data_IF_992568098012
#
_entry.id   IF_992568098012
#
_cell.length_a   1.000
_cell.length_b   1.000
_cell.length_c   1.000
_cell.angle_alpha   90.00
_cell.angle_beta   90.00
_cell.angle_gamma   90.00
#
_symmetry.space_group_name_H-M   'P 1'
#
loop_
_entity.id
_entity.type
_entity.pdbx_description
1 polymer ?
#
# COMPACT_ATOMS: atom_id res chain seq x y z
N UNK A 1 5.74 5.34 -10.06
CA UNK A 1 4.91 6.00 -9.51
C UNK A 1 5.67 6.00 -7.67
N UNK A 2 5.36 7.07 -7.29
CA UNK A 2 5.98 7.88 -6.26
C UNK A 2 4.85 7.66 -5.41
N UNK A 3 4.91 7.49 -4.13
CA UNK A 3 4.06 7.49 -2.55
C UNK A 3 2.80 8.16 -2.89
N UNK A 4 3.02 10.05 -3.21
CA UNK A 4 2.52 11.08 -3.20
C UNK A 4 1.22 10.38 -4.53
N UNK A 5 1.59 10.42 -4.98
CA UNK A 5 1.07 10.06 -6.73
C UNK A 5 -0.18 8.91 -6.57
N UNK A 6 0.46 7.64 -6.01
CA UNK A 6 0.03 6.93 -5.76
C UNK A 6 -1.47 6.64 -4.53
N UNK A 7 -1.12 7.95 -3.37
CA UNK A 7 -2.32 8.04 -2.79
C UNK A 7 -3.15 8.97 -3.02
N UNK A 8 -2.59 9.92 -4.01
CA UNK A 8 -3.86 10.75 -5.08
C UNK A 8 -4.71 9.86 -5.42
N UNK A 9 -4.17 8.91 -6.41
CA UNK A 9 -4.73 8.05 -7.50
C UNK A 9 -5.61 7.34 -6.56
N UNK A 10 -5.56 6.54 -5.60
CA UNK A 10 -5.67 5.56 -4.44
C UNK A 10 -7.11 6.45 -3.92
N UNK A 11 -6.84 7.41 -3.20
CA UNK A 11 -7.90 8.15 -2.41
C UNK A 11 -8.94 8.91 -3.57
N UNK A 12 -9.13 9.44 -5.06
CA UNK A 12 -9.49 9.58 -5.97
C UNK A 12 -11.10 9.67 -5.83
N UNK A 13 -11.94 10.65 -5.38
CA UNK A 13 -12.94 10.26 -5.30
C UNK A 13 -14.34 10.86 -6.38
N UNK A 14 -13.37 10.95 -7.48
CA UNK A 14 -14.31 11.73 -8.98
C UNK A 14 -13.48 10.89 -9.93
N UNK A 15 -12.25 10.42 -9.86
CA UNK A 15 -11.76 9.60 -11.07
C UNK A 15 -11.34 7.85 -10.57
N UNK A 16 -12.64 7.38 -10.78
CA UNK A 16 -13.15 6.16 -10.62
C UNK A 16 -11.86 5.05 -11.38
N UNK A 17 -11.77 5.45 -12.43
CA UNK A 17 -10.52 4.90 -13.58
C UNK A 17 -9.27 4.95 -12.87
N UNK A 18 -8.87 5.80 -12.40
CA UNK A 18 -7.45 6.19 -12.04
C UNK A 18 -7.89 5.57 -10.31
N UNK A 19 -8.64 5.58 -9.45
CA UNK A 19 -8.47 4.56 -8.07
C UNK A 19 -8.24 3.10 -8.81
N UNK A 20 -9.05 2.52 -9.69
CA UNK A 20 -8.84 0.83 -9.97
C UNK A 20 -7.72 0.80 -10.53
N UNK A 21 -6.57 1.69 -11.25
CA UNK A 21 -5.44 1.55 -11.37
C UNK A 21 -4.73 1.22 -10.38
N UNK A 22 -4.57 2.64 -9.39
CA UNK A 22 -4.19 2.21 -7.97
C UNK A 22 -4.20 0.86 -7.02
N UNK A 23 -5.73 0.61 -7.24
CA UNK A 23 -5.92 -0.79 -6.44
C UNK A 23 -5.26 -1.82 -7.30
N UNK A 24 -5.20 -1.87 -8.73
CA UNK A 24 -4.25 -3.07 -9.40
C UNK A 24 -3.11 -2.66 -9.23
N UNK A 25 -2.10 -1.54 -8.79
CA UNK A 25 -0.95 -1.50 -8.94
C UNK A 25 -0.91 -1.77 -7.08
N UNK A 26 -1.66 -1.36 -6.03
CA UNK A 26 -1.33 -2.08 -4.55
C UNK A 26 -1.72 -3.51 -5.01
N UNK A 27 -2.79 -4.57 -5.47
CA UNK A 27 -2.89 -5.89 -5.49
C UNK A 27 -1.40 -6.27 -6.24
N UNK A 28 -0.69 -5.89 -7.17
CA UNK A 28 0.41 -6.38 -8.17
C UNK A 28 1.70 -5.95 -6.89
N UNK A 29 1.64 -4.97 -5.55
CA UNK A 29 3.01 -5.03 -4.40
C UNK A 29 2.38 -5.86 -4.01
N UNK A 30 1.14 -6.31 -3.27
CA UNK A 30 0.62 -7.11 -2.11
C UNK A 30 1.63 -8.42 -2.83
N UNK A 31 0.97 -9.13 -3.97
CA UNK A 31 1.49 -10.09 -4.74
C UNK A 31 2.69 -10.88 -4.35
N UNK A 32 3.53 -9.41 -5.38
CA UNK A 32 4.87 -9.54 -5.30
C UNK A 32 5.93 -9.79 -3.88
N UNK A 33 5.16 -9.22 -2.66
CA UNK A 33 5.97 -9.12 -1.41
C UNK A 33 5.52 -10.08 -0.47
N UNK A 34 4.49 -10.62 -0.71
CA UNK A 34 3.70 -11.45 0.07
C UNK A 34 4.40 -12.56 -0.27
N UNK A 35 4.14 -13.17 1.15
CA UNK A 35 5.16 -15.05 1.66
C UNK A 35 6.92 -14.65 1.74
N UNK A 36 7.48 -13.16 1.53
CA UNK A 36 8.75 -12.78 1.22
C UNK A 36 8.84 -11.58 2.87
N UNK A 37 8.06 -10.75 2.44
CA UNK A 37 8.72 -9.90 3.37
C UNK A 37 7.65 -9.28 4.77
N UNK A 38 6.52 -9.59 3.91
CA UNK A 38 5.42 -10.29 5.64
C UNK A 38 4.71 -11.43 4.76
N UNK A 39 3.84 -11.68 5.85
CA UNK A 39 2.77 -13.50 5.78
C UNK A 39 1.44 -12.96 6.47
N UNK A 40 0.91 -13.78 6.39
CA UNK A 40 0.04 -14.32 5.09
C UNK A 40 -1.58 -13.46 5.18
N UNK A 41 -1.92 -13.37 3.82
CA UNK A 41 -3.21 -13.17 2.83
C UNK A 41 -4.33 -14.09 3.86
N UNK A 42 -4.26 -15.22 4.26
CA UNK A 42 -4.89 -16.43 4.79
C UNK A 42 -5.06 -15.81 6.18
N UNK A 43 -4.39 -14.54 7.11
CA UNK A 43 -4.58 -13.90 8.22
C UNK A 43 -4.95 -12.45 8.08
N UNK A 44 -5.08 -12.22 6.87
CA UNK A 44 -5.65 -10.85 6.89
C UNK A 44 -6.60 -10.70 5.67
N UNK A 45 -7.67 -9.72 6.46
CA UNK A 45 -8.83 -9.65 4.86
C UNK A 45 -7.90 -8.36 4.53
N UNK A 46 -8.29 -8.58 3.08
CA UNK A 46 -8.28 -7.18 2.17
C UNK A 46 -8.37 -6.15 2.73
N UNK A 47 -9.74 -5.63 3.13
CA UNK A 47 -9.83 -4.38 4.22
C UNK A 47 -8.90 -3.62 5.18
N UNK A 48 -8.40 -5.44 5.62
CA UNK A 48 -7.38 -4.61 7.02
C UNK A 48 -6.30 -4.25 6.31
N UNK A 49 -5.74 -4.87 5.23
CA UNK A 49 -4.51 -4.03 4.41
C UNK A 49 -4.44 -3.38 4.05
N UNK A 50 -5.67 -2.87 3.37
CA UNK A 50 -6.01 -1.52 2.58
C UNK A 50 -6.20 -0.72 3.97
N UNK A 51 -6.74 -0.33 5.15
CA UNK A 51 -6.42 -0.22 6.30
C UNK A 51 -5.10 0.66 7.31
N UNK A 52 -4.66 -0.65 6.76
CA UNK A 52 -2.64 -0.58 7.14
C UNK A 52 -1.89 0.55 6.24
N UNK A 53 -2.06 0.05 5.14
CA UNK A 53 -1.23 1.02 4.61
C UNK A 53 -2.05 2.70 4.21
N UNK A 54 -3.24 2.96 4.65
CA UNK A 54 -4.03 4.02 4.47
C UNK A 54 -3.49 4.64 5.78
N UNK A 55 -3.17 3.95 6.98
CA UNK A 55 -2.70 4.75 8.11
C UNK A 55 -1.41 4.91 7.69
N UNK A 56 -0.43 4.07 7.49
CA UNK A 56 0.56 4.37 7.48
C UNK A 56 1.25 5.80 6.60
N UNK A 57 0.51 5.76 5.77
CA UNK A 57 0.74 7.19 4.43
C UNK A 57 0.36 7.93 4.84
N UNK A 58 -0.38 7.69 5.79
CA UNK A 58 -1.45 9.77 6.56
C UNK A 58 -0.14 9.97 7.45
N UNK A 59 0.77 9.14 8.00
CA UNK A 59 1.75 9.23 9.16
C UNK A 59 2.95 9.85 8.55
N UNK A 60 2.79 9.20 7.44
CA UNK A 60 4.25 9.70 6.35
C UNK A 60 4.85 11.17 6.13
N UNK A 61 6.10 11.91 6.98
CA UNK A 61 6.51 12.71 6.26
C UNK A 61 6.14 13.46 4.94
N UNK A 62 5.69 14.29 5.00
CA UNK A 62 5.72 14.64 3.09
C UNK A 62 6.89 14.35 2.05
N UNK A 63 8.08 14.72 2.83
CA UNK A 63 9.37 14.43 1.94
C UNK A 63 9.36 12.57 1.76
N UNK A 64 9.21 11.95 2.33
CA UNK A 64 8.97 10.63 2.19
C UNK A 64 8.15 10.13 1.43
N UNK A 65 7.24 10.62 0.95
CA UNK A 65 5.99 10.52 0.01
C UNK A 65 6.83 10.71 -1.38
N UNK A 66 7.89 11.58 -1.46
CA UNK A 66 8.58 11.23 -3.06
C UNK A 66 9.59 9.99 -3.32
N UNK A 67 9.20 8.90 -2.08
CA UNK A 67 9.97 7.68 -2.40
C UNK A 67 8.71 7.00 -3.44
N UNK A 68 9.26 5.75 -3.23
CA UNK A 68 8.65 4.59 -4.40
C UNK A 68 7.27 4.23 -3.36
N UNK A 69 6.39 4.26 -3.91
CA UNK A 69 5.04 3.49 -3.80
C UNK A 69 5.26 2.35 -3.25
N UNK A 70 5.78 1.54 -4.12
CA UNK A 70 5.67 -0.18 -3.96
C UNK A 70 6.67 0.01 -1.96
N UNK A 71 7.59 0.49 -2.15
CA UNK A 71 8.63 0.27 -1.14
C UNK A 71 8.22 0.92 0.50
N UNK A 72 7.44 1.89 0.07
CA UNK A 72 6.39 2.08 1.07
C UNK A 72 4.93 1.49 1.54
N UNK A 73 4.84 0.80 0.98
CA UNK A 73 3.66 -0.29 0.71
C UNK A 73 4.14 -1.32 1.68
N UNK A 74 4.72 -1.51 1.16
CA UNK A 74 5.79 -2.96 1.42
C UNK A 74 6.27 -3.04 3.20
N UNK A 75 6.74 -1.78 3.29
CA UNK A 75 7.35 -1.09 4.52
C UNK A 75 5.99 -1.03 5.57
N UNK A 76 5.11 -0.53 5.12
CA UNK A 76 4.14 -0.50 6.00
C UNK A 76 3.10 -1.77 6.71
N UNK A 77 3.15 -2.78 5.37
CA UNK A 77 2.52 -3.75 6.03
C UNK A 77 3.91 -5.11 6.74
N UNK A 78 5.37 -4.98 6.87
CA UNK A 78 5.75 -5.55 7.29
C UNK A 78 6.35 -4.98 8.47
N UNK A 79 5.99 -3.86 8.78
CA UNK A 79 5.83 -3.42 10.40
C UNK A 79 4.88 -4.05 11.21
N UNK A 80 3.51 -3.94 10.24
CA UNK A 80 2.33 -4.51 11.11
C UNK A 80 2.58 -6.16 11.26
N UNK A 81 3.01 -7.22 10.01
CA UNK A 81 3.22 -8.14 9.78
C UNK A 81 4.47 -8.88 9.15
N UNK A 82 4.99 -9.00 9.96
CA UNK A 82 6.36 -9.74 9.92
C UNK A 82 5.85 -10.94 9.36
N UNK A 83 7.26 -11.13 8.58
CA UNK A 83 7.04 -12.99 8.39
C UNK A 83 7.97 -13.79 9.77
N UNK A 84 8.06 -14.80 10.21
CA UNK A 84 8.53 -15.51 11.34
C UNK A 84 9.66 -16.42 10.73
#
# INVERSE_FOLDING_TARGET
>A
MTGDKFLQAWTSKSNEQERLKADMYLLGVLDATEGKSWCHYQTLKTITLQEIIYSYFKKLPQVRLNERAASLIEEAITQHHPCK
#
